data_IF_287151108048
#
_entry.id   IF_287151108048
#
_cell.length_a   1.000
_cell.length_b   1.000
_cell.length_c   1.000
_cell.angle_alpha   90.00
_cell.angle_beta   90.00
_cell.angle_gamma   90.00
#
_symmetry.space_group_name_H-M   'P 1'
#
loop_
_entity.id
_entity.type
_entity.pdbx_description
1 polymer ?
#
# COMPACT_ATOMS: atom_id res chain seq x y z
N UNK A 1 12.54 -23.92 13.91
CA UNK A 1 11.63 -22.67 13.29
C UNK A 1 11.34 -21.59 13.20
N UNK A 2 11.16 -20.84 12.20
CA UNK A 2 11.55 -19.27 11.99
C UNK A 2 9.88 -19.03 12.38
N UNK A 3 9.32 -18.34 13.59
CA UNK A 3 8.09 -17.61 13.05
C UNK A 3 8.27 -16.63 12.82
N UNK A 4 7.08 -16.62 11.43
CA UNK A 4 7.04 -15.47 10.91
C UNK A 4 5.86 -15.23 11.42
N UNK A 5 6.26 -14.22 12.38
CA UNK A 5 5.26 -12.97 12.65
C UNK A 5 4.76 -12.19 11.69
N UNK A 6 3.54 -12.81 11.81
CA UNK A 6 2.48 -12.12 10.89
C UNK A 6 2.43 -10.40 10.96
N UNK A 7 2.80 -8.97 10.26
CA UNK A 7 2.60 -7.78 10.90
C UNK A 7 2.07 -7.64 9.90
N UNK A 8 1.44 -6.34 10.25
CA UNK A 8 0.49 -5.11 9.45
C UNK A 8 1.41 -3.68 9.46
N UNK A 9 1.90 -3.65 7.53
CA UNK A 9 2.47 -2.59 7.98
C UNK A 9 1.13 -1.74 6.62
N UNK A 10 1.82 -0.41 6.79
CA UNK A 10 1.24 0.73 6.31
C UNK A 10 1.91 1.29 5.29
N UNK A 11 1.32 1.63 4.27
CA UNK A 11 1.51 2.83 2.90
C UNK A 11 1.20 3.36 2.98
N UNK A 12 1.66 5.04 2.76
CA UNK A 12 0.82 5.78 1.56
C UNK A 12 0.96 5.87 0.03
N UNK A 13 0.45 6.11 -0.83
CA UNK A 13 1.33 6.36 -1.93
C UNK A 13 0.91 8.05 -2.30
N UNK A 14 2.33 8.19 -2.03
CA UNK A 14 2.44 9.98 -2.37
C UNK A 14 2.59 10.51 -3.92
N UNK A 15 1.35 9.92 -4.55
CA UNK A 15 0.85 10.10 -5.82
C UNK A 15 -0.58 10.60 -5.68
N UNK A 16 -0.62 11.72 -7.17
CA UNK A 16 -1.94 11.97 -7.30
C UNK A 16 -2.10 10.29 -8.46
N UNK A 17 -3.32 9.84 -7.80
CA UNK A 17 -3.34 8.00 -8.95
C UNK A 17 -5.31 8.58 -8.91
N UNK A 18 -5.72 8.37 -10.17
CA UNK A 18 -7.51 8.53 -10.46
C UNK A 18 -7.49 6.95 -10.01
N UNK A 19 -9.21 6.89 -10.22
CA UNK A 19 -9.37 5.51 -9.80
C UNK A 19 -8.95 4.34 -11.24
N UNK A 20 -8.64 4.73 -12.03
CA UNK A 20 -8.55 4.18 -13.51
C UNK A 20 -6.96 4.01 -13.11
N UNK A 21 -5.98 4.42 -12.06
CA UNK A 21 -4.85 3.79 -11.70
C UNK A 21 -4.97 2.83 -10.55
N UNK A 22 -6.07 3.02 -10.18
CA UNK A 22 -6.16 2.10 -8.64
C UNK A 22 -6.70 0.16 -9.31
N UNK A 23 -7.98 0.68 -10.58
CA UNK A 23 -7.88 -0.63 -10.86
C UNK A 23 -7.50 -1.20 -12.00
N UNK A 24 -6.34 -0.26 -12.50
CA UNK A 24 -5.33 -0.94 -13.38
C UNK A 24 -4.31 -1.74 -13.00
N UNK A 25 -3.88 -1.15 -11.57
CA UNK A 25 -2.67 -2.03 -10.60
C UNK A 25 -3.21 -2.60 -9.63
N UNK A 26 -4.33 -2.53 -8.96
CA UNK A 26 -4.72 -3.37 -7.84
C UNK A 26 -5.85 -4.07 -8.41
N UNK A 27 -6.12 -4.94 -8.88
CA UNK A 27 -7.07 -6.02 -9.22
C UNK A 27 -7.32 -6.61 -8.47
N UNK A 28 -8.30 -6.86 -7.89
CA UNK A 28 -8.81 -7.85 -6.80
C UNK A 28 -8.85 -9.30 -7.35
N UNK A 29 -8.14 -10.05 -6.12
CA UNK A 29 -7.82 -11.51 -6.47
C UNK A 29 -6.88 -11.61 -7.33
N UNK A 30 -6.10 -10.68 -7.47
CA UNK A 30 -4.48 -10.72 -8.65
C UNK A 30 -3.30 -10.13 -7.99
N UNK A 31 -2.28 -11.10 -8.36
CA UNK A 31 -1.27 -10.43 -7.75
C UNK A 31 -0.17 -9.33 -8.50
N UNK A 32 -0.30 -8.41 -7.50
CA UNK A 32 0.77 -7.22 -7.42
C UNK A 32 1.93 -7.38 -7.15
N UNK A 33 2.66 -6.45 -8.35
CA UNK A 33 4.02 -6.51 -7.68
C UNK A 33 4.46 -5.16 -8.37
N UNK A 34 5.76 -4.69 -6.65
CA UNK A 34 6.08 -3.27 -7.14
C UNK A 34 7.75 -3.62 -7.91
N UNK A 35 8.03 -2.83 -9.10
CA UNK A 35 9.20 -3.21 -9.27
C UNK A 35 10.81 -2.71 -8.63
N UNK A 36 9.88 -2.21 -7.86
CA UNK A 36 11.13 -1.27 -6.56
C UNK A 36 10.73 -1.73 -5.09
N UNK A 37 11.78 -1.20 -4.53
CA UNK A 37 11.84 -1.51 -2.98
C UNK A 37 10.49 -0.86 -2.41
N UNK A 38 9.52 -1.48 -1.57
CA UNK A 38 8.48 -1.11 -0.82
C UNK A 38 8.78 -0.63 0.40
N UNK A 39 8.69 0.78 1.21
CA UNK A 39 8.74 0.91 2.26
C UNK A 39 7.65 1.06 3.35
N UNK A 40 7.12 0.65 4.12
CA UNK A 40 6.13 0.94 5.11
C UNK A 40 6.14 0.92 6.38
N UNK A 41 5.42 1.24 7.29
CA UNK A 41 5.75 1.19 8.90
C UNK A 41 4.10 0.63 9.20
N UNK A 42 4.64 0.07 10.65
CA UNK A 42 3.52 -0.62 11.43
C UNK A 42 2.59 0.61 11.97
N UNK A 43 2.68 1.91 12.03
CA UNK A 43 2.63 2.99 12.69
C UNK A 43 1.37 3.99 11.43
N UNK A 44 -0.11 3.33 11.47
CA UNK A 44 -1.20 3.73 10.51
C UNK A 44 -1.10 5.67 10.69
N UNK A 45 -0.82 5.89 12.10
CA UNK A 45 -0.97 7.20 12.01
C UNK A 45 0.03 8.02 11.69
N UNK A 46 1.34 7.79 11.37
CA UNK A 46 2.56 8.28 10.86
C UNK A 46 1.76 8.66 9.44
N UNK A 47 1.10 7.83 8.60
CA UNK A 47 0.14 7.24 7.41
C UNK A 47 -0.22 8.59 7.30
N UNK A 48 -1.07 8.53 8.09
CA UNK A 48 -2.45 9.38 8.17
C UNK A 48 -1.66 10.85 8.16
N UNK A 49 -1.14 11.34 8.69
CA UNK A 49 -0.48 12.46 9.22
C UNK A 49 0.20 13.15 7.96
N UNK A 50 1.44 12.51 7.56
CA UNK A 50 2.06 12.61 6.23
C UNK A 50 1.29 12.79 4.93
N UNK A 51 0.43 11.71 5.01
CA UNK A 51 -0.31 11.28 3.58
C UNK A 51 -1.69 12.41 3.20
N UNK A 52 -1.11 14.07 2.97
CA UNK A 52 -2.24 14.74 2.25
C UNK A 52 -3.04 14.23 1.00
N UNK A 53 -4.39 15.51 1.55
CA UNK A 53 -5.31 16.08 0.27
C UNK A 53 -4.02 16.49 -0.73
N UNK A 54 -4.88 15.77 -2.15
CA UNK A 54 -4.07 16.50 -3.44
C UNK A 54 -5.32 16.94 -4.19
N UNK A 55 -5.05 18.57 -4.81
CA UNK A 55 -5.62 18.82 -5.46
C UNK A 55 -5.89 18.24 -6.71
N UNK A 56 -7.18 17.50 -7.58
CA UNK A 56 -7.86 17.26 -8.58
C UNK A 56 -8.10 18.40 -9.48
N UNK A 57 -7.87 18.45 -10.47
CA UNK A 57 -8.89 18.92 -11.64
C UNK A 57 -9.85 17.97 -12.25
N UNK A 58 -11.12 18.19 -12.07
CA UNK A 58 -11.90 17.51 -12.99
C UNK A 58 -12.14 18.32 -13.90
N UNK A 59 -12.35 17.42 -14.51
CA UNK A 59 -12.23 17.85 -16.49
C UNK A 59 -14.10 17.68 -16.97
N UNK A 60 -14.46 17.09 -15.89
CA UNK A 60 -16.38 16.94 -16.27
C UNK A 60 -17.21 17.94 -15.35
N UNK A 61 -16.53 18.64 -14.22
CA UNK A 61 -16.94 19.87 -13.28
C UNK A 61 -16.90 21.46 -13.56
N UNK A 62 -17.97 21.88 -14.37
CA UNK A 62 -18.79 23.13 -14.56
C UNK A 62 -18.82 23.64 -13.59
N UNK A 63 -17.55 24.54 -13.08
CA UNK A 63 -17.50 25.92 -11.86
C UNK A 63 -17.84 25.10 -10.39
N UNK A 64 -17.83 24.23 -9.82
CA UNK A 64 -17.59 23.34 -8.53
C UNK A 64 -16.63 23.26 -8.03
N UNK A 65 -16.54 23.19 -7.00
CA UNK A 65 -15.44 23.41 -5.92
C UNK A 65 -14.42 22.22 -6.20
N UNK A 66 -12.66 22.70 -5.61
CA UNK A 66 -11.73 21.98 -5.96
C UNK A 66 -12.02 20.46 -5.45
N UNK A 67 -12.11 19.16 -6.14
CA UNK A 67 -11.97 17.85 -5.99
C UNK A 67 -10.82 17.54 -5.53
N UNK A 68 -10.18 17.42 -4.03
CA UNK A 68 -9.62 17.00 -2.93
C UNK A 68 -9.55 15.25 -2.88
N UNK A 69 -8.31 14.72 -3.49
CA UNK A 69 -8.38 13.11 -3.38
C UNK A 69 -6.93 12.97 -2.41
N UNK A 70 -7.59 12.04 -1.32
CA UNK A 70 -6.20 11.72 -0.66
C UNK A 70 -5.68 10.37 -0.95
N UNK A 71 -4.09 10.51 -1.21
CA UNK A 71 -3.14 9.52 -1.33
C UNK A 71 -3.74 8.47 -0.61
N UNK A 72 -4.06 7.28 -1.83
CA UNK A 72 -4.20 5.30 -1.50
C UNK A 72 -3.60 5.08 -0.19
N UNK A 73 -4.36 4.18 0.75
CA UNK A 73 -3.50 3.72 1.96
C UNK A 73 -3.89 2.03 1.29
N UNK A 74 -2.07 1.73 1.55
CA UNK A 74 -2.15 -0.06 1.53
C UNK A 74 -1.80 -0.42 3.15
N UNK A 75 -2.44 -1.15 3.38
CA UNK A 75 -2.76 -2.22 4.41
C UNK A 75 -2.26 -3.46 4.33
N UNK A 76 -0.87 -4.05 4.62
CA UNK A 76 0.05 -4.91 3.91
C UNK A 76 0.12 -5.90 5.04
N UNK A 77 -0.44 -7.21 4.91
CA UNK A 77 -0.22 -8.42 5.55
C UNK A 77 0.90 -8.92 5.51
N UNK A 78 2.48 -8.46 6.59
CA UNK A 78 3.38 -9.27 5.81
C UNK A 78 4.02 -10.43 6.16
N UNK A 79 5.12 -10.81 5.87
CA UNK A 79 5.92 -12.13 6.13
C UNK A 79 7.12 -11.91 6.20
N UNK A 80 7.80 -11.24 5.03
CA UNK A 80 9.19 -11.10 5.11
C UNK A 80 9.66 -9.87 5.15
N UNK A 81 8.69 -9.06 5.04
CA UNK A 81 9.36 -7.30 5.18
C UNK A 81 10.77 -7.53 6.08
N UNK A 82 11.95 -6.71 5.92
CA UNK A 82 13.17 -6.76 6.99
C UNK A 82 13.70 -5.21 7.30
N UNK A 83 12.65 -5.13 8.80
CA UNK A 83 13.23 -3.97 9.86
C UNK A 83 14.49 -3.61 9.29
N UNK A 84 14.47 -2.26 9.52
CA UNK A 84 15.22 -1.28 9.13
C UNK A 84 15.67 -0.53 10.61
N UNK A 85 14.98 -0.15 11.28
CA UNK A 85 15.21 0.67 12.53
C UNK A 85 16.75 0.80 12.94
N UNK A 86 17.73 -0.36 12.48
CA UNK A 86 19.26 -0.14 13.13
C UNK A 86 20.23 0.87 12.28
N UNK A 87 19.45 0.87 11.29
CA UNK A 87 20.37 2.16 10.10
C UNK A 87 19.15 2.93 9.61
N UNK A 88 18.53 3.19 9.48
CA UNK A 88 17.68 4.34 9.65
C UNK A 88 18.11 5.02 9.80
N UNK A 89 17.82 6.90 9.08
CA UNK A 89 18.05 7.99 9.88
C UNK A 89 16.88 8.49 10.56
N UNK A 90 15.55 7.40 10.34
CA UNK A 90 14.29 7.73 10.92
C UNK A 90 13.68 6.63 12.27
N UNK A 91 14.71 6.28 12.22
CA UNK A 91 14.59 5.06 13.38
C UNK A 91 12.78 5.11 13.94
N UNK A 92 12.53 5.98 14.07
CA UNK A 92 11.35 6.52 15.02
C UNK A 92 10.13 6.18 14.31
N UNK A 93 10.21 5.46 12.99
CA UNK A 93 9.49 5.44 11.95
C UNK A 93 8.85 3.35 11.85
N UNK A 94 10.20 3.12 12.37
CA UNK A 94 9.83 1.88 12.43
C UNK A 94 9.76 0.64 10.90
N UNK A 95 10.69 1.31 10.19
CA UNK A 95 10.41 1.31 8.67
C UNK A 95 10.46 -0.19 8.42
N UNK A 96 9.75 -0.94 7.52
CA UNK A 96 10.11 -2.26 6.83
C UNK A 96 10.06 -2.35 5.74
N UNK A 97 11.38 -3.03 4.98
CA UNK A 97 11.16 -2.61 3.16
C UNK A 97 11.37 -4.19 2.96
N UNK A 98 10.17 -4.24 1.60
CA UNK A 98 10.20 -5.31 1.25
C UNK A 98 11.38 -5.38 -0.33
N UNK A 99 11.54 -6.44 -0.99
CA UNK A 99 12.11 -6.50 -1.89
C UNK A 99 11.18 -6.04 -3.17
N UNK A 100 12.16 -5.74 -4.84
CA UNK A 100 11.37 -5.42 -5.33
C UNK A 100 10.83 -6.84 -6.04
N UNK A 101 9.33 -7.25 -6.38
CA UNK A 101 8.89 -7.98 -7.39
C UNK A 101 8.47 -9.12 -6.01
N UNK A 102 8.46 -8.77 -4.86
CA UNK A 102 7.63 -9.36 -3.78
C UNK A 102 6.10 -9.79 -3.90
N UNK A 103 6.09 -10.57 -4.10
CA UNK A 103 4.29 -10.92 -4.34
C UNK A 103 3.50 -10.20 -3.43
N UNK A 104 2.02 -9.68 -4.11
CA UNK A 104 1.16 -9.37 -2.94
C UNK A 104 -0.37 -9.55 -3.77
N UNK A 105 -1.03 -10.56 -2.99
CA UNK A 105 -2.68 -10.99 -3.43
C UNK A 105 -2.89 -9.45 -2.66
N UNK A 106 -4.08 -8.81 -4.09
CA UNK A 106 -5.18 -8.05 -3.69
C UNK A 106 -5.97 -8.42 -3.18
N UNK A 107 -6.32 -8.70 -1.50
CA UNK A 107 -7.53 -9.09 -1.24
C UNK A 107 -8.75 -8.47 -0.60
N UNK A 108 -8.16 -7.01 -0.74
CA UNK A 108 -9.72 -6.17 -1.41
C UNK A 108 -9.42 -4.93 -1.28
N UNK A 109 -10.17 -4.40 -1.89
CA UNK A 109 -9.94 -2.62 -2.15
C UNK A 109 -11.71 -2.15 -2.10
N UNK A 110 -11.40 -0.96 -1.25
CA UNK A 110 -12.55 -0.14 -1.08
C UNK A 110 -12.35 1.57 -0.78
N UNK A 111 -13.44 2.18 -1.21
CA UNK A 111 -13.10 3.75 -1.44
C UNK A 111 -13.43 4.02 0.59
N UNK A 112 -12.95 4.60 0.94
CA UNK A 112 -13.67 5.43 2.66
C UNK A 112 -14.31 6.63 2.38
N UNK A 113 -15.08 6.97 2.77
CA UNK A 113 -16.24 8.11 3.36
C UNK A 113 -15.51 9.70 2.80
N UNK A 114 -14.26 9.40 3.60
CA UNK A 114 -13.27 10.35 2.95
C UNK A 114 -12.44 10.17 1.80
N UNK A 115 -13.37 10.04 0.65
CA UNK A 115 -12.77 9.85 -0.86
C UNK A 115 -11.48 8.34 -1.39
N UNK A 116 -10.77 8.63 -0.07
CA UNK A 116 -9.42 7.92 -0.03
C UNK A 116 -9.90 6.25 -0.60
N UNK A 117 -8.96 6.12 -1.07
CA UNK A 117 -9.10 3.92 -1.36
C UNK A 117 -7.92 3.97 -0.51
N UNK A 118 -8.12 2.57 0.16
CA UNK A 118 -8.12 2.06 1.24
C UNK A 118 -7.99 0.36 0.35
N UNK A 119 -6.37 -0.22 0.43
CA UNK A 119 -6.04 -1.54 -0.36
C UNK A 119 -5.51 -2.23 0.43
N UNK A 120 -6.05 -3.32 0.65
CA UNK A 120 -5.54 -4.35 1.85
C UNK A 120 -4.87 -5.82 0.93
N UNK A 121 -3.36 -5.90 1.34
CA UNK A 121 -2.72 -6.76 0.60
C UNK A 121 -1.99 -7.77 1.40
N UNK A 122 -2.28 -8.96 1.08
CA UNK A 122 -1.67 -10.01 1.22
C UNK A 122 -0.03 -10.10 0.92
N UNK A 123 0.90 -10.38 1.05
CA UNK A 123 2.27 -11.36 0.75
C UNK A 123 1.67 -12.31 0.47
N UNK A 124 2.11 -13.35 0.06
CA UNK A 124 2.34 -14.27 -0.40
C UNK A 124 3.54 -14.95 -0.83
N UNK A 125 3.65 -16.35 -0.52
CA UNK A 125 4.43 -17.17 -1.14
C UNK A 125 3.94 -17.86 -2.43
N UNK A 126 4.77 -17.40 -3.65
CA UNK A 126 4.39 -18.20 -4.49
C UNK A 126 4.76 -20.09 -4.50
N UNK A 127 6.04 -20.09 -4.05
CA UNK A 127 6.64 -21.75 -3.82
C UNK A 127 5.72 -22.65 -3.76
N UNK A 128 4.38 -21.86 -2.29
CA UNK A 128 3.45 -23.26 -2.31
C UNK A 128 2.59 -23.85 -2.97
N UNK A 129 2.34 -23.14 -3.75
CA UNK A 129 1.13 -23.48 -5.05
C UNK A 129 1.65 -24.50 -6.18
N UNK A 130 3.29 -24.79 -5.92
CA UNK A 130 3.91 -26.09 -7.10
C UNK A 130 3.74 -26.96 -6.77
N UNK A 131 3.76 -27.27 -5.44
CA UNK A 131 3.78 -28.60 -4.56
C UNK A 131 2.10 -29.50 -4.88
N UNK A 132 1.03 -29.31 -5.63
CA UNK A 132 -0.48 -29.82 -5.39
C UNK A 132 -0.54 -30.68 -7.31
N UNK A 133 0.48 -30.70 -7.72
CA UNK A 133 0.54 -31.91 -8.79
C UNK A 133 1.20 -32.67 -9.08
#
# INVERSE_FOLDING_TARGET
MRRYIRETLYRGINKVVDDKFIHKNFKLGEVYRDKTFVSATPDLSTVNATFTRHTVKSSKAKASAPVYQRSPLLEIESRSAVRVRQVSLSSAEEEGIFAPDTPFLVADKSRTDSGRWHIKLKEIDESDESSGL
#
